data_IF_704864725649
#
_entry.id   IF_704864725649
#
_cell.length_a   1.000
_cell.length_b   1.000
_cell.length_c   1.000
_cell.angle_alpha   90.00
_cell.angle_beta   90.00
_cell.angle_gamma   90.00
#
_symmetry.space_group_name_H-M   'P 1'
#
loop_
_entity.id
_entity.type
_entity.pdbx_description
1 polymer ?
#
# COMPACT_ATOMS: atom_id res chain seq x y z
N UNK A 1 24.27 -26.08 -1.40
CA UNK A 1 25.13 -26.85 -0.56
C UNK A 1 26.51 -26.46 -0.56
N UNK A 2 26.92 -25.06 -0.33
CA UNK A 2 28.22 -24.43 -0.46
C UNK A 2 28.41 -23.28 0.73
N UNK A 3 27.58 -23.43 1.61
CA UNK A 3 27.76 -22.46 3.29
C UNK A 3 28.67 -23.51 4.37
N UNK A 4 29.50 -24.33 3.74
CA UNK A 4 30.56 -24.91 4.36
C UNK A 4 32.22 -24.70 4.66
N UNK A 5 31.70 -23.49 3.92
CA UNK A 5 33.67 -23.03 3.99
C UNK A 5 33.41 -21.31 4.41
N UNK A 6 32.91 -21.07 5.24
CA UNK A 6 33.55 -19.78 5.69
C UNK A 6 34.28 -19.67 7.31
N UNK A 7 35.00 -20.96 7.71
CA UNK A 7 35.75 -20.76 8.70
C UNK A 7 37.52 -21.39 7.66
N UNK A 8 37.53 -20.14 7.14
CA UNK A 8 38.69 -20.27 6.64
C UNK A 8 39.84 -20.09 7.46
N UNK A 9 40.40 -21.60 7.79
CA UNK A 9 41.51 -21.37 9.02
C UNK A 9 43.22 -20.95 8.92
N UNK A 10 42.77 -19.95 8.46
CA UNK A 10 44.06 -19.37 7.43
C UNK A 10 44.16 -17.86 7.80
N UNK A 11 42.83 -16.97 8.01
CA UNK A 11 42.47 -15.84 8.68
C UNK A 11 43.64 -15.40 9.72
N UNK A 12 44.24 -14.71 10.03
CA UNK A 12 45.19 -14.35 11.03
C UNK A 12 44.31 -14.30 12.82
N UNK A 13 43.33 -13.65 12.26
CA UNK A 13 42.38 -13.83 13.97
C UNK A 13 42.07 -14.80 13.97
N UNK A 14 41.52 -16.03 13.41
CA UNK A 14 41.08 -17.34 13.44
C UNK A 14 41.88 -18.18 13.96
N UNK A 15 43.70 -18.01 13.81
CA UNK A 15 45.08 -18.58 14.42
C UNK A 15 45.21 -18.21 15.52
N UNK A 16 45.19 -16.74 15.45
CA UNK A 16 45.11 -16.01 16.99
C UNK A 16 44.67 -16.73 17.98
N UNK A 17 43.61 -16.63 17.80
CA UNK A 17 42.14 -17.39 18.54
C UNK A 17 42.57 -18.68 18.99
N UNK A 18 43.10 -19.45 18.30
CA UNK A 18 43.41 -21.38 18.76
C UNK A 18 44.57 -20.98 19.11
N UNK A 19 45.43 -20.03 18.91
CA UNK A 19 46.75 -20.66 19.50
C UNK A 19 46.19 -19.49 20.80
N UNK A 20 45.45 -18.73 21.30
CA UNK A 20 45.52 -18.23 22.53
C UNK A 20 44.40 -19.35 23.74
N UNK A 21 43.58 -20.16 22.59
CA UNK A 21 42.29 -21.09 23.44
C UNK A 21 44.02 -22.38 24.15
N UNK A 22 44.46 -22.62 22.93
CA UNK A 22 45.72 -23.62 23.46
C UNK A 22 46.28 -23.21 24.94
N UNK A 23 47.46 -21.90 24.91
CA UNK A 23 47.48 -21.29 25.90
C UNK A 23 47.03 -21.50 27.11
N UNK A 24 45.61 -20.72 27.15
CA UNK A 24 44.67 -20.68 28.22
C UNK A 24 44.12 -21.81 28.31
N UNK A 25 44.25 -23.07 27.70
CA UNK A 25 43.95 -24.85 28.07
C UNK A 25 44.97 -25.25 29.00
N UNK A 26 46.57 -24.93 28.29
CA UNK A 26 47.42 -25.57 29.23
C UNK A 26 48.00 -24.37 30.38
N UNK A 27 47.57 -23.30 30.47
CA UNK A 27 47.70 -22.70 31.50
C UNK A 27 46.85 -23.16 32.68
N UNK A 28 45.72 -23.66 32.12
CA UNK A 28 44.76 -24.06 33.24
C UNK A 28 44.78 -25.20 33.59
N UNK A 29 45.43 -26.18 32.77
CA UNK A 29 45.82 -27.78 33.21
C UNK A 29 46.98 -27.48 34.22
N UNK A 30 48.18 -26.53 33.85
CA UNK A 30 49.30 -26.67 34.64
C UNK A 30 49.33 -26.01 36.09
N UNK A 31 48.31 -25.13 36.01
CA UNK A 31 48.09 -24.54 37.40
C UNK A 31 47.08 -25.79 38.23
N UNK A 32 46.50 -26.91 37.68
CA UNK A 32 45.20 -27.15 38.20
C UNK A 32 46.59 -28.31 38.77
N UNK A 33 47.69 -28.84 37.93
CA UNK A 33 48.38 -30.07 38.56
C UNK A 33 49.26 -28.89 39.71
N UNK A 34 49.99 -27.62 39.84
CA UNK A 34 49.98 -27.40 40.86
C UNK A 34 49.64 -27.52 42.38
N UNK A 35 47.48 -27.28 42.19
CA UNK A 35 46.89 -27.16 43.06
C UNK A 35 46.89 -28.83 43.80
N UNK A 36 47.26 -30.03 42.69
CA UNK A 36 47.54 -31.71 43.42
C UNK A 36 48.25 -31.77 44.25
N UNK A 37 49.40 -30.98 43.81
CA UNK A 37 50.79 -31.22 44.63
C UNK A 37 50.96 -30.47 45.90
N UNK A 38 50.03 -29.33 45.86
CA UNK A 38 50.19 -28.58 47.01
C UNK A 38 48.02 -28.35 47.70
N UNK A 39 47.31 -29.04 47.63
CA UNK A 39 46.71 -29.51 48.29
C UNK A 39 45.24 -28.51 47.83
N UNK A 40 45.56 -27.62 47.13
CA UNK A 40 44.29 -27.04 46.82
C UNK A 40 43.99 -26.67 45.28
N UNK A 41 43.02 -28.21 45.55
CA UNK A 41 42.58 -28.80 44.30
C UNK A 41 41.44 -27.85 43.97
N UNK A 42 40.31 -27.63 44.71
CA UNK A 42 39.03 -27.27 44.69
C UNK A 42 38.87 -25.72 43.81
N UNK A 43 40.00 -24.65 44.82
CA UNK A 43 39.97 -23.46 44.19
C UNK A 43 40.36 -23.30 42.67
N UNK A 44 41.32 -23.76 42.47
CA UNK A 44 42.54 -24.26 41.15
C UNK A 44 42.09 -24.32 39.98
N UNK A 45 40.82 -25.97 40.32
CA UNK A 45 39.73 -26.01 39.09
C UNK A 45 38.19 -25.83 38.38
N UNK A 46 38.68 -24.17 39.06
CA UNK A 46 38.02 -23.25 38.31
C UNK A 46 38.45 -22.57 37.65
N UNK A 47 39.69 -22.50 37.07
CA UNK A 47 40.46 -21.76 36.58
C UNK A 47 40.13 -22.53 34.77
N UNK A 48 39.95 -23.83 34.90
CA UNK A 48 39.95 -24.66 33.58
C UNK A 48 38.32 -24.10 33.10
N UNK A 49 37.32 -23.69 34.03
CA UNK A 49 36.27 -22.74 32.96
C UNK A 49 36.78 -21.16 31.98
N UNK A 50 38.05 -20.92 32.16
CA UNK A 50 38.07 -20.21 30.96
C UNK A 50 38.54 -20.30 29.41
N UNK A 51 39.18 -21.60 29.49
CA UNK A 51 39.21 -21.74 28.19
C UNK A 51 38.06 -22.79 28.02
N UNK A 52 37.23 -23.17 28.40
CA UNK A 52 35.68 -23.42 27.79
C UNK A 52 35.22 -22.66 27.84
N UNK A 53 35.17 -21.22 28.32
CA UNK A 53 34.01 -20.21 27.77
C UNK A 53 34.10 -19.60 27.19
N UNK A 54 36.09 -19.54 26.41
CA UNK A 54 36.21 -18.73 25.21
C UNK A 54 36.27 -20.00 24.26
N UNK A 55 36.32 -21.23 24.33
CA UNK A 55 36.34 -22.04 23.08
C UNK A 55 34.66 -22.31 22.82
N UNK A 56 33.67 -22.40 23.89
CA UNK A 56 32.29 -22.19 23.83
C UNK A 56 31.69 -20.73 22.62
N UNK A 57 32.13 -19.66 23.34
CA UNK A 57 32.15 -18.42 22.71
C UNK A 57 32.57 -18.09 21.23
N UNK A 58 34.34 -18.54 20.99
CA UNK A 58 34.67 -18.25 19.95
C UNK A 58 34.45 -19.35 18.37
N UNK A 59 33.83 -20.58 19.24
CA UNK A 59 33.87 -21.76 18.30
C UNK A 59 32.62 -22.63 18.62
N UNK A 60 31.32 -21.97 18.86
CA UNK A 60 30.08 -22.24 19.08
C UNK A 60 29.90 -23.99 18.99
N UNK A 61 30.14 -24.46 17.61
CA UNK A 61 30.02 -25.49 16.71
C UNK A 61 30.86 -26.59 17.42
N UNK A 62 32.22 -26.10 17.55
CA UNK A 62 33.29 -27.08 18.63
C UNK A 62 33.42 -26.88 20.27
N UNK A 63 32.99 -25.62 20.47
CA UNK A 63 32.79 -25.69 22.09
C UNK A 63 32.43 -26.76 23.22
N UNK A 64 31.48 -27.50 22.68
CA UNK A 64 31.34 -29.14 23.72
C UNK A 64 32.04 -30.08 23.47
N UNK A 65 32.62 -30.17 22.45
CA UNK A 65 33.93 -31.08 21.72
C UNK A 65 35.26 -31.07 22.78
N UNK A 66 35.63 -29.73 22.60
CA UNK A 66 36.79 -29.38 23.59
C UNK A 66 36.57 -29.22 24.99
N UNK A 67 34.98 -28.54 25.49
CA UNK A 67 35.15 -28.48 27.09
C UNK A 67 34.97 -30.26 27.53
N UNK A 68 34.19 -31.64 26.44
CA UNK A 68 34.45 -32.79 26.60
C UNK A 68 36.26 -33.28 26.94
N UNK A 69 37.03 -32.94 25.87
CA UNK A 69 38.60 -33.21 25.92
C UNK A 69 39.03 -32.80 27.28
N UNK A 70 38.92 -31.64 27.75
CA UNK A 70 39.14 -30.79 28.62
C UNK A 70 39.12 -31.64 29.96
N UNK A 71 37.38 -32.11 30.30
CA UNK A 71 37.26 -32.91 31.36
C UNK A 71 38.05 -34.04 31.44
N UNK A 72 37.97 -34.61 30.28
CA UNK A 72 38.13 -35.95 30.24
C UNK A 72 40.13 -35.68 30.64
N UNK A 73 40.82 -34.67 29.96
CA UNK A 73 42.45 -34.63 30.29
C UNK A 73 42.19 -34.28 31.99
N UNK A 74 41.70 -33.22 32.21
CA UNK A 74 41.71 -33.18 33.72
C UNK A 74 41.20 -34.09 34.45
N UNK A 75 40.26 -35.27 34.33
CA UNK A 75 40.23 -36.55 34.99
C UNK A 75 41.08 -37.10 34.87
N UNK A 76 41.59 -37.41 33.77
CA UNK A 76 42.90 -38.07 33.79
C UNK A 76 44.28 -37.68 34.77
N UNK A 77 44.28 -36.49 35.03
CA UNK A 77 45.46 -36.10 35.40
C UNK A 77 44.77 -35.93 36.90
N UNK A 78 43.79 -36.16 37.54
CA UNK A 78 43.28 -36.58 38.60
C UNK A 78 43.75 -37.72 39.43
N UNK A 79 43.27 -38.87 38.36
CA UNK A 79 43.26 -39.97 38.73
C UNK A 79 44.82 -40.69 38.38
N UNK A 80 45.52 -39.94 37.89
CA UNK A 80 47.38 -40.44 37.97
C UNK A 80 48.09 -39.91 38.33
N UNK A 81 47.70 -39.12 39.45
CA UNK A 81 48.57 -37.99 40.40
C UNK A 81 48.04 -37.92 42.09
N UNK A 82 46.52 -38.34 42.57
CA UNK A 82 46.18 -38.05 43.68
C UNK A 82 45.84 -40.07 43.75
N UNK A 83 45.86 -40.31 45.06
CA UNK A 83 44.93 -41.44 45.11
C UNK A 83 43.77 -41.22 45.57
N UNK A 84 42.92 -42.82 44.68
CA UNK A 84 41.94 -42.96 44.36
C UNK A 84 41.06 -43.16 45.84
N UNK A 85 40.47 -42.27 46.13
CA UNK A 85 39.27 -42.40 47.35
C UNK A 85 37.95 -42.16 46.54
N UNK A 86 36.64 -42.66 47.40
CA UNK A 86 35.10 -42.38 46.87
C UNK A 86 35.33 -41.32 46.61
N UNK A 87 35.23 -40.43 47.99
CA UNK A 87 35.26 -38.76 47.88
C UNK A 87 35.72 -37.99 46.68
N UNK A 88 36.88 -38.27 46.51
CA UNK A 88 37.85 -37.69 45.43
C UNK A 88 37.32 -38.16 43.81
N UNK A 89 36.54 -39.01 43.24
CA UNK A 89 36.45 -40.09 42.34
C UNK A 89 35.15 -39.33 42.46
N UNK A 90 33.82 -38.99 43.12
CA UNK A 90 32.71 -38.22 43.19
C UNK A 90 32.88 -36.58 42.75
N UNK A 91 34.13 -36.38 43.31
CA UNK A 91 34.09 -34.61 43.13
C UNK A 91 34.37 -34.53 41.89
N UNK A 92 35.49 -34.89 41.05
CA UNK A 92 35.77 -35.44 39.97
C UNK A 92 35.21 -35.45 38.93
N UNK A 93 34.30 -35.99 39.16
CA UNK A 93 32.99 -36.64 38.02
C UNK A 93 32.47 -35.77 37.84
N UNK A 94 31.95 -34.84 39.39
CA UNK A 94 31.14 -33.63 39.28
C UNK A 94 31.39 -32.55 39.08
N UNK A 95 32.94 -31.82 38.63
CA UNK A 95 33.37 -31.22 38.40
C UNK A 95 33.70 -31.55 36.73
N UNK A 96 33.67 -32.38 36.32
CA UNK A 96 33.86 -32.63 34.40
C UNK A 96 32.57 -32.41 34.02
N UNK A 97 31.08 -33.11 34.89
CA UNK A 97 29.90 -32.83 34.22
C UNK A 97 29.84 -31.46 34.01
N UNK A 98 30.20 -30.52 35.35
CA UNK A 98 30.13 -28.96 35.18
C UNK A 98 31.06 -28.15 34.06
N UNK A 99 31.87 -28.91 33.60
CA UNK A 99 32.82 -28.37 32.61
C UNK A 99 31.92 -29.02 31.36
N UNK A 100 31.16 -29.60 30.96
CA UNK A 100 30.50 -30.09 30.18
C UNK A 100 29.57 -29.34 29.76
N UNK A 101 28.57 -29.06 30.81
CA UNK A 101 27.35 -28.79 31.04
C UNK A 101 27.56 -27.07 30.77
N UNK A 102 28.87 -26.38 30.96
CA UNK A 102 28.61 -25.54 31.09
C UNK A 102 29.23 -25.16 29.86
N UNK A 103 30.39 -25.47 29.49
CA UNK A 103 30.66 -25.76 28.06
C UNK A 103 29.66 -25.75 26.62
N UNK A 104 28.80 -26.50 27.06
CA UNK A 104 27.70 -26.69 26.42
C UNK A 104 26.83 -26.31 26.06
N UNK A 105 26.19 -25.48 27.07
CA UNK A 105 25.57 -23.81 27.77
C UNK A 105 26.23 -22.96 26.96
N UNK A 106 27.45 -22.05 26.94
CA UNK A 106 28.07 -21.64 26.36
C UNK A 106 27.87 -21.82 24.47
N UNK A 107 28.17 -22.88 24.35
CA UNK A 107 28.24 -22.96 22.80
C UNK A 107 26.97 -23.02 22.11
N UNK A 108 25.54 -23.34 23.02
CA UNK A 108 24.61 -23.34 22.72
C UNK A 108 24.26 -21.73 22.76
N UNK A 109 23.89 -21.27 23.45
CA UNK A 109 23.98 -19.68 23.99
C UNK A 109 24.40 -18.59 22.34
N UNK A 110 25.93 -19.14 22.73
CA UNK A 110 26.51 -18.57 21.39
C UNK A 110 26.71 -18.62 20.40
N UNK A 111 26.09 -20.12 19.29
CA UNK A 111 25.40 -20.26 18.11
C UNK A 111 23.87 -19.86 17.94
N UNK A 112 23.12 -19.71 18.87
CA UNK A 112 22.17 -19.25 19.01
C UNK A 112 21.88 -17.38 18.35
N UNK A 113 22.87 -16.87 19.27
CA UNK A 113 23.03 -15.62 19.20
C UNK A 113 23.75 -15.61 17.27
N UNK A 114 24.52 -15.95 17.22
CA UNK A 114 25.66 -16.15 16.06
C UNK A 114 23.97 -16.22 14.60
N UNK A 115 23.40 -17.02 15.01
CA UNK A 115 21.93 -17.37 13.86
C UNK A 115 21.56 -16.22 13.97
N UNK A 116 20.85 -15.56 14.76
CA UNK A 116 20.15 -14.58 15.38
C UNK A 116 20.69 -13.39 14.30
N UNK A 117 22.03 -12.97 14.50
CA UNK A 117 22.66 -11.95 14.39
C UNK A 117 22.57 -12.17 12.53
N UNK A 118 23.08 -13.62 11.97
CA UNK A 118 23.03 -13.82 10.60
C UNK A 118 21.82 -13.55 9.99
N UNK A 119 20.56 -14.10 10.74
CA UNK A 119 19.20 -14.18 10.36
C UNK A 119 18.69 -12.47 9.99
N UNK A 120 19.11 -11.75 10.99
CA UNK A 120 19.08 -10.14 11.02
C UNK A 120 19.79 -9.88 9.47
N UNK A 121 20.79 -10.37 9.39
CA UNK A 121 22.05 -9.01 8.41
C UNK A 121 21.23 -10.03 6.99
N UNK A 122 20.96 -11.43 6.84
CA UNK A 122 20.39 -11.48 5.59
C UNK A 122 18.83 -11.47 5.46
N UNK A 123 18.45 -10.66 6.33
CA UNK A 123 16.64 -10.27 6.15
C UNK A 123 17.08 -8.73 5.29
N UNK A 124 17.95 -7.68 5.92
CA UNK A 124 18.21 -6.30 5.50
C UNK A 124 19.52 -6.73 4.50
N UNK A 125 19.88 -7.82 3.81
CA UNK A 125 20.87 -7.84 2.95
C UNK A 125 19.94 -7.87 1.29
N UNK A 126 18.55 -9.21 1.73
CA UNK A 126 17.74 -9.65 0.45
C UNK A 126 16.49 -8.47 0.50
N UNK A 127 16.41 -7.42 1.19
CA UNK A 127 15.18 -6.27 1.09
C UNK A 127 15.39 -6.37 -0.78
N UNK A 128 14.02 -5.81 -0.92
CA UNK A 128 13.70 -6.38 -2.46
C UNK A 128 13.86 -4.63 -2.53
N UNK A 129 13.98 -3.49 -1.11
CA UNK A 129 14.20 -2.10 -1.61
C UNK A 129 15.67 -1.72 -1.15
N UNK A 130 15.77 -1.36 -1.92
CA UNK A 130 17.41 -0.40 -1.84
C UNK A 130 17.21 0.40 -0.18
N UNK A 131 18.37 -0.34 0.71
CA UNK A 131 17.81 0.09 1.92
C UNK A 131 19.19 0.22 2.44
N UNK A 132 19.47 1.45 3.45
CA UNK A 132 20.52 1.46 4.21
C UNK A 132 20.51 2.39 5.74
N UNK A 133 21.38 1.90 6.48
CA UNK A 133 21.37 2.86 7.82
C UNK A 133 22.95 3.37 8.22
N UNK A 134 22.54 4.10 9.46
CA UNK A 134 23.67 4.71 9.61
C UNK A 134 23.63 4.97 10.97
N UNK A 135 24.90 4.72 11.68
CA UNK A 135 24.96 5.28 13.03
C UNK A 135 24.41 6.59 13.54
N UNK A 136 24.39 7.18 14.81
CA UNK A 136 24.34 8.42 15.34
C UNK A 136 25.25 8.88 14.92
N UNK A 137 26.33 8.99 14.48
CA UNK A 137 27.74 9.84 13.88
C UNK A 137 27.45 10.05 12.42
N UNK A 138 26.34 9.28 11.98
CA UNK A 138 26.19 9.60 10.35
C UNK A 138 27.12 8.56 9.66
N UNK A 139 27.72 7.48 10.21
CA UNK A 139 28.87 6.57 9.90
C UNK A 139 27.31 5.57 9.25
N UNK A 140 27.71 4.81 7.86
CA UNK A 140 26.82 3.84 7.17
C UNK A 140 27.84 2.68 7.91
N UNK A 141 26.60 2.01 8.74
CA UNK A 141 26.39 0.37 9.25
C UNK A 141 25.59 -0.59 8.28
N UNK A 142 24.87 -0.26 7.39
CA UNK A 142 24.10 -1.41 6.53
C UNK A 142 23.89 -0.72 5.11
N UNK A 143 24.72 -1.15 4.33
CA UNK A 143 24.13 -1.33 2.70
C UNK A 143 23.76 -2.60 2.13
N UNK A 144 22.29 -2.67 1.63
CA UNK A 144 22.29 -4.01 1.25
C UNK A 144 22.28 -3.98 -0.30
N UNK A 145 22.03 -5.13 -1.11
CA UNK A 145 22.47 -5.49 -2.24
C UNK A 145 21.46 -4.63 -3.13
N UNK A 146 20.40 -4.30 -2.80
CA UNK A 146 19.43 -3.34 -3.72
C UNK A 146 20.07 -1.60 -3.86
N UNK A 147 20.73 -1.38 -3.18
CA UNK A 147 21.35 -0.10 -3.28
C UNK A 147 22.32 -0.32 -4.02
N UNK A 148 23.07 -1.78 -4.00
CA UNK A 148 24.12 -1.68 -4.97
C UNK A 148 23.93 -1.40 -6.09
N UNK A 149 22.89 -2.32 -6.37
CA UNK A 149 22.29 -2.53 -7.75
C UNK A 149 21.64 -1.30 -7.97
N UNK A 150 21.17 -0.41 -7.55
CA UNK A 150 21.02 0.69 -7.39
C UNK A 150 21.65 1.68 -8.03
N UNK A 151 22.99 2.13 -6.90
CA UNK A 151 23.73 3.01 -6.99
C UNK A 151 24.84 2.45 -8.30
N UNK A 152 25.59 1.30 -8.04
CA UNK A 152 26.52 0.89 -8.78
C UNK A 152 27.73 0.69 -7.29
N UNK A 153 27.47 1.25 -6.74
CA UNK A 153 28.56 1.68 -4.91
C UNK A 153 28.19 0.27 -4.35
N UNK A 154 29.17 -0.59 -4.28
CA UNK A 154 29.52 -1.71 -3.60
C UNK A 154 30.05 -1.27 -2.17
N UNK A 155 29.13 -2.30 -1.34
CA UNK A 155 29.01 -2.30 0.31
C UNK A 155 30.49 -1.86 0.77
N UNK A 156 31.42 -2.61 0.59
CA UNK A 156 32.72 -2.55 0.52
C UNK A 156 33.55 -1.34 0.64
N UNK A 157 32.89 -0.74 -0.39
CA UNK A 157 33.41 0.98 -0.33
C UNK A 157 33.03 1.75 0.48
N UNK A 158 31.54 1.55 0.84
CA UNK A 158 30.87 2.49 1.96
C UNK A 158 30.38 2.23 3.06
N UNK A 159 30.56 1.35 3.40
CA UNK A 159 30.84 0.48 5.20
C UNK A 159 31.70 1.71 5.67
N UNK A 160 31.26 1.72 6.56
CA UNK A 160 32.14 2.68 7.84
C UNK A 160 32.56 3.84 7.05
N UNK A 161 31.97 4.79 6.30
CA UNK A 161 32.23 5.60 6.36
C UNK A 161 30.94 6.66 6.16
N UNK A 162 31.30 7.95 7.16
CA UNK A 162 30.97 9.11 7.44
C UNK A 162 30.56 10.34 6.52
N UNK A 163 30.46 11.53 7.08
CA UNK A 163 30.36 12.43 6.03
C UNK A 163 30.01 12.75 4.94
N UNK A 164 28.56 12.34 4.88
CA UNK A 164 27.22 11.89 3.70
C UNK A 164 27.75 11.22 2.60
N UNK A 165 29.10 10.40 2.84
CA UNK A 165 29.18 9.29 1.52
C UNK A 165 28.35 8.64 0.97
N UNK A 166 26.94 8.39 1.96
CA UNK A 166 25.91 7.41 1.47
C UNK A 166 25.07 8.43 0.34
N UNK A 167 25.25 9.74 0.57
CA UNK A 167 24.48 10.63 -0.34
C UNK A 167 25.18 11.21 -2.00
N UNK A 168 26.36 10.70 -2.01
CA UNK A 168 27.09 11.03 -2.88
C UNK A 168 26.83 9.93 -4.28
N UNK A 169 26.33 8.55 -3.30
CA UNK A 169 25.68 7.41 -4.83
C UNK A 169 24.72 7.79 -5.31
N UNK A 170 24.36 8.68 -4.44
CA UNK A 170 22.44 9.05 -5.74
C UNK A 170 22.50 10.69 -5.68
N UNK A 171 23.01 11.15 -5.42
CA UNK A 171 23.37 12.95 -5.43
C UNK A 171 24.62 13.19 -6.47
N UNK A 172 25.86 12.48 -6.81
CA UNK A 172 27.06 13.32 -7.01
C UNK A 172 27.59 13.90 -6.15
N UNK A 173 27.17 14.24 -5.05
CA UNK A 173 27.40 15.34 -4.21
C UNK A 173 27.33 14.95 -2.88
N UNK A 174 28.07 15.46 -2.22
CA UNK A 174 27.78 15.14 -0.19
C UNK A 174 27.21 16.22 -0.39
N UNK A 175 26.00 15.89 0.56
CA UNK A 175 24.72 16.26 1.13
C UNK A 175 23.85 15.61 1.93
N UNK A 176 23.32 16.21 3.47
CA UNK A 176 22.67 15.22 3.91
C UNK A 176 21.34 14.39 3.38
N UNK A 177 21.18 13.61 3.65
CA UNK A 177 20.02 12.61 3.23
C UNK A 177 18.82 12.89 3.81
N UNK A 178 17.57 12.04 3.84
CA UNK A 178 16.20 12.74 4.65
C UNK A 178 16.52 11.73 6.40
N UNK A 179 17.09 10.80 6.22
CA UNK A 179 17.32 9.98 7.70
C UNK A 179 18.19 11.32 8.43
N UNK A 180 18.81 12.18 7.68
CA UNK A 180 19.61 13.11 8.77
C UNK A 180 18.67 14.18 9.30
N UNK A 181 17.30 14.44 8.68
CA UNK A 181 16.59 15.10 9.77
C UNK A 181 16.13 14.28 10.97
N UNK A 182 16.12 13.03 10.70
CA UNK A 182 16.01 12.57 12.20
C UNK A 182 17.32 12.40 13.32
N UNK A 183 18.10 12.53 12.79
CA UNK A 183 19.43 12.60 13.64
C UNK A 183 19.83 13.77 14.01
N UNK A 184 20.00 15.04 13.07
CA UNK A 184 19.80 15.95 13.28
C UNK A 184 19.00 17.52 12.11
N UNK A 185 17.83 17.20 12.78
CA UNK A 185 17.04 18.35 12.44
C UNK A 185 17.10 19.74 12.36
N UNK A 186 16.97 19.86 10.54
CA UNK A 186 17.75 21.56 10.63
C UNK A 186 16.72 21.93 9.08
N UNK A 187 16.96 23.32 9.19
CA UNK A 187 16.00 23.96 8.06
C UNK A 187 16.56 23.69 6.56
N UNK A 188 18.26 23.47 6.68
CA UNK A 188 18.85 23.54 5.33
C UNK A 188 18.82 21.71 4.87
N UNK A 189 18.67 21.22 6.08
CA UNK A 189 18.05 19.76 5.49
C UNK A 189 16.59 19.62 5.11
N UNK A 190 15.99 20.05 5.75
CA UNK A 190 14.03 20.02 5.40
C UNK A 190 14.11 20.81 3.85
N UNK A 191 14.75 22.08 3.66
CA UNK A 191 14.37 22.81 2.72
C UNK A 191 14.76 21.71 1.35
N UNK A 192 15.71 20.59 1.21
CA UNK A 192 16.24 19.73 -0.05
C UNK A 192 15.39 18.75 0.16
N UNK A 193 14.12 18.43 0.63
CA UNK A 193 13.13 17.56 0.42
C UNK A 193 11.58 18.45 0.61
N UNK A 194 11.20 18.63 -0.76
CA UNK A 194 9.91 18.80 -1.14
C UNK A 194 8.67 18.02 -0.22
N UNK A 195 7.79 18.81 -0.02
CA UNK A 195 6.47 17.80 0.84
C UNK A 195 6.95 16.80 1.90
N UNK A 196 7.66 17.21 2.49
CA UNK A 196 7.76 15.73 3.82
C UNK A 196 6.91 15.62 4.53
N UNK A 197 6.21 14.20 4.20
CA UNK A 197 5.24 13.97 5.28
C UNK A 197 5.64 12.94 6.18
N UNK A 198 4.78 13.19 7.20
CA UNK A 198 5.12 12.66 8.81
C UNK A 198 4.15 11.10 8.54
N UNK A 199 4.33 10.09 8.67
CA UNK A 199 3.37 8.69 8.45
C UNK A 199 3.71 8.04 9.80
N UNK A 200 2.81 8.38 10.93
CA UNK A 200 3.91 7.59 12.44
C UNK A 200 4.86 8.09 12.59
N UNK A 201 6.03 7.43 13.15
CA UNK A 201 7.35 7.68 13.33
C UNK A 201 8.15 7.74 12.22
N UNK A 202 7.51 7.66 10.84
CA UNK A 202 8.68 7.58 9.59
C UNK A 202 8.22 9.15 9.17
N UNK A 203 9.49 9.29 8.05
CA UNK A 203 9.79 10.85 7.33
C UNK A 203 9.62 10.03 6.06
N UNK A 204 8.42 10.88 5.09
CA UNK A 204 8.62 10.09 3.73
C UNK A 204 8.30 11.24 3.03
N UNK A 205 9.28 11.03 2.06
CA UNK A 205 9.09 12.38 0.68
C UNK A 205 9.51 11.77 -0.83
N UNK A 206 9.02 11.95 -1.71
CA UNK A 206 9.23 12.39 -2.69
C UNK A 206 9.83 12.88 -3.69
N UNK A 207 11.17 12.90 -4.64
CA UNK A 207 11.82 13.13 -5.27
C UNK A 207 12.00 13.18 -6.61
N UNK A 208 12.53 13.91 -7.24
CA UNK A 208 12.86 13.70 -8.81
C UNK A 208 14.36 14.19 -8.53
N UNK A 209 15.37 13.01 -9.23
CA UNK A 209 16.44 13.61 -9.54
C UNK A 209 17.17 13.56 -10.86
N UNK A 210 17.24 14.40 -11.45
CA UNK A 210 17.72 14.73 -13.28
C UNK A 210 18.91 13.82 -13.32
N UNK A 211 19.89 13.64 -12.81
CA UNK A 211 20.96 13.47 -13.49
C UNK A 211 21.21 11.59 -12.64
N UNK A 212 20.85 10.83 -12.86
CA UNK A 212 20.79 9.41 -12.73
C UNK A 212 20.94 8.53 -13.46
N UNK A 213 21.41 7.19 -13.15
CA UNK A 213 21.82 6.34 -14.43
C UNK A 213 21.74 6.77 -15.42
N UNK A 214 23.03 7.23 -15.80
CA UNK A 214 23.25 7.82 -17.07
C UNK A 214 23.08 9.12 -18.05
N UNK A 215 22.63 9.44 -16.90
CA UNK A 215 21.48 11.12 -17.54
C UNK A 215 19.87 11.20 -17.45
N UNK A 216 19.62 9.45 -17.25
CA UNK A 216 17.92 9.73 -17.44
C UNK A 216 17.43 10.04 -15.98
N UNK A 217 16.48 10.80 -15.66
CA UNK A 217 15.78 11.20 -14.84
C UNK A 217 15.03 10.31 -13.85
N UNK A 218 15.03 10.05 -12.66
CA UNK A 218 14.31 9.16 -11.73
C UNK A 218 13.64 9.43 -10.45
N UNK A 219 12.53 9.14 -10.55
CA UNK A 219 11.32 9.89 -9.47
C UNK A 219 11.70 8.74 -8.13
N UNK A 220 12.27 9.01 -6.80
CA UNK A 220 12.21 8.24 -6.00
C UNK A 220 11.57 8.55 -5.00
N UNK A 221 10.75 7.25 -4.31
CA UNK A 221 9.58 7.86 -2.97
C UNK A 221 10.80 7.33 -1.64
N UNK A 222 11.30 7.91 -0.84
CA UNK A 222 12.33 8.27 0.37
C UNK A 222 11.60 7.68 1.36
N UNK A 223 11.72 6.90 2.36
CA UNK A 223 11.31 6.60 3.46
C UNK A 223 12.54 6.61 4.93
N UNK A 224 12.27 7.29 5.59
CA UNK A 224 13.50 7.43 6.26
C UNK A 224 12.93 7.20 8.06
N UNK A 225 13.32 6.45 8.83
CA UNK A 225 12.64 5.88 10.42
C UNK A 225 14.11 6.26 11.07
N UNK A 226 13.74 6.38 12.62
CA UNK A 226 14.72 6.57 13.75
C UNK A 226 15.31 4.74 14.01
N UNK A 227 16.57 4.46 14.30
CA UNK A 227 16.74 3.21 14.89
C UNK A 227 16.79 3.62 16.06
N UNK A 228 16.47 3.23 17.00
CA UNK A 228 16.22 3.03 18.64
C UNK A 228 16.63 1.71 19.45
N UNK A 229 17.43 2.26 20.60
CA UNK A 229 17.66 1.45 21.80
C UNK A 229 16.20 0.45 22.51
N UNK A 230 16.58 -0.73 23.36
CA UNK A 230 16.04 -0.56 24.11
C UNK A 230 15.07 0.21 25.42
N UNK A 231 16.13 1.92 25.97
CA UNK A 231 15.57 2.85 26.13
C UNK A 231 14.94 3.70 25.83
N UNK A 232 14.96 3.62 24.49
CA UNK A 232 14.29 4.58 23.35
C UNK A 232 15.03 5.65 22.57
N UNK A 233 16.45 5.60 23.23
CA UNK A 233 17.23 6.54 22.55
C UNK A 233 17.80 6.17 20.83
N UNK A 234 17.42 7.18 20.60
CA UNK A 234 18.16 6.65 19.23
C UNK A 234 19.36 6.45 18.58
N UNK A 235 19.71 6.00 18.39
CA UNK A 235 21.36 4.99 18.10
C UNK A 235 21.62 4.72 16.17
N UNK A 236 20.70 5.33 15.87
CA UNK A 236 20.97 5.70 14.15
C UNK A 236 19.53 5.81 13.38
N UNK A 237 19.80 5.75 11.94
CA UNK A 237 18.10 5.86 11.09
C UNK A 237 18.85 4.82 9.80
N UNK A 238 17.95 4.93 9.65
CA UNK A 238 17.56 3.47 7.99
C UNK A 238 16.86 4.86 7.05
N UNK A 239 17.18 3.96 6.19
CA UNK A 239 16.42 4.96 5.27
C UNK A 239 16.02 3.80 3.92
N UNK A 240 14.92 3.68 3.44
CA UNK A 240 14.48 2.89 2.28
C UNK A 240 14.10 3.71 1.10
N UNK A 241 14.37 3.31 -0.23
CA UNK A 241 14.31 3.88 -1.32
C UNK A 241 13.66 3.11 -2.32
N UNK A 242 12.40 3.84 -2.77
CA UNK A 242 11.87 2.90 -3.88
C UNK A 242 11.86 3.89 -5.36
N UNK A 243 11.98 3.30 -6.52
CA UNK A 243 11.95 3.76 -7.63
C UNK A 243 10.37 3.64 -8.20
N UNK A 244 9.89 5.05 -8.17
CA UNK A 244 8.09 5.23 -8.80
C UNK A 244 8.36 6.07 -9.91
N UNK A 245 9.28 5.94 -10.77
CA UNK A 245 9.46 6.27 -12.17
C UNK A 245 8.44 5.86 -12.87
N UNK A 246 8.26 4.60 -13.05
CA UNK A 246 7.39 3.76 -13.90
C UNK A 246 5.79 4.24 -13.50
N UNK A 247 5.53 4.52 -12.11
CA UNK A 247 4.22 4.87 -12.12
C UNK A 247 4.11 5.99 -11.94
N UNK A 248 5.01 7.16 -11.50
CA UNK A 248 4.85 8.62 -12.10
C UNK A 248 4.48 8.89 -13.71
N UNK A 249 5.02 8.28 -14.59
CA UNK A 249 4.77 8.45 -15.60
C UNK A 249 3.88 7.90 -16.62
N UNK A 250 3.45 6.70 -15.45
CA UNK A 250 2.11 6.39 -16.49
C UNK A 250 0.62 7.01 -16.08
N UNK A 251 0.88 7.34 -14.71
CA UNK A 251 0.18 8.10 -14.13
C UNK A 251 -0.26 9.29 -14.70
N UNK A 252 0.78 10.05 -15.03
CA UNK A 252 1.45 11.11 -16.26
C UNK A 252 0.47 11.21 -17.25
N UNK A 253 0.70 10.10 -18.01
CA UNK A 253 0.66 9.61 -19.24
C UNK A 253 -1.22 9.74 -19.38
N UNK A 254 -1.91 8.61 -18.21
CA UNK A 254 -3.10 8.34 -18.08
C UNK A 254 -3.78 9.95 -18.24
N UNK A 255 -3.60 10.82 -16.76
CA UNK A 255 -3.93 12.15 -17.17
C UNK A 255 -3.88 12.92 -17.87
N UNK A 256 -2.70 13.27 -18.82
CA UNK A 256 -2.34 13.92 -20.31
C UNK A 256 -3.26 13.24 -21.03
N UNK A 257 -3.59 11.87 -21.51
CA UNK A 257 -4.68 11.18 -22.07
C UNK A 257 -6.35 11.45 -22.10
N UNK A 258 -6.43 11.80 -21.05
CA UNK A 258 -7.63 11.88 -20.32
C UNK A 258 -7.94 13.58 -20.29
N UNK A 259 -7.09 13.81 -20.28
CA UNK A 259 -7.06 15.78 -20.59
C UNK A 259 -7.36 15.80 -21.98
N UNK A 260 -6.35 15.55 -22.48
CA UNK A 260 -6.81 15.56 -23.78
C UNK A 260 -8.32 14.95 -24.39
N UNK A 261 -8.50 13.85 -24.47
CA UNK A 261 -9.99 13.36 -24.55
C UNK A 261 -10.73 14.61 -24.34
N UNK A 262 -11.01 14.91 -23.44
CA UNK A 262 -12.15 15.46 -22.52
C UNK A 262 -11.47 17.29 -23.06
N UNK A 263 -10.80 17.71 -23.77
CA UNK A 263 -10.34 18.72 -24.43
C UNK A 263 -10.94 18.87 -25.88
N UNK A 264 -10.95 17.46 -26.81
CA UNK A 264 -11.55 17.18 -27.49
C UNK A 264 -13.13 17.31 -27.83
N UNK A 265 -13.48 16.31 -26.81
CA UNK A 265 -14.88 16.62 -26.86
C UNK A 265 -15.55 17.33 -26.75
N UNK A 266 -15.19 18.78 -25.96
CA UNK A 266 -15.59 19.81 -25.78
C UNK A 266 -15.01 20.40 -26.99
N UNK A 267 -14.57 20.61 -27.40
CA UNK A 267 -14.47 21.24 -29.18
C UNK A 267 -15.44 20.90 -29.89
N UNK A 268 -15.65 19.57 -30.49
CA UNK A 268 -15.82 18.75 -31.04
C UNK A 268 -17.90 18.86 -30.68
N UNK A 269 -18.21 18.57 -29.19
CA UNK A 269 -19.32 19.36 -28.94
C UNK A 269 -20.01 20.70 -29.07
N UNK A 270 -18.75 21.88 -28.92
CA UNK A 270 -19.48 22.94 -29.13
C UNK A 270 -19.74 23.66 -30.52
N UNK A 271 -18.44 23.19 -31.51
CA UNK A 271 -18.77 23.07 -33.31
C UNK A 271 -19.93 22.25 -33.26
N UNK A 272 -20.61 21.23 -33.37
CA UNK A 272 -21.76 20.60 -33.65
C UNK A 272 -22.86 21.74 -32.70
N UNK A 273 -23.12 21.94 -31.32
CA UNK A 273 -23.92 23.35 -30.91
C UNK A 273 -23.89 24.02 -31.86
N UNK A 274 -22.94 24.75 -32.37
CA UNK A 274 -22.85 25.49 -32.86
C UNK A 274 -23.49 25.83 -34.01
N UNK A 275 -23.29 24.76 -35.28
CA UNK A 275 -23.92 24.11 -36.05
C UNK A 275 -25.28 23.67 -35.94
N UNK A 276 -25.93 23.42 -35.08
CA UNK A 276 -27.29 23.09 -34.27
C UNK A 276 -28.15 24.14 -34.20
N UNK A 277 -27.05 25.57 -33.76
CA UNK A 277 -28.26 27.00 -33.66
C UNK A 277 -28.04 27.51 -34.86
N UNK A 278 -26.92 27.31 -35.21
CA UNK A 278 -27.46 27.74 -37.27
C UNK A 278 -28.49 27.44 -38.09
N UNK A 279 -28.57 25.73 -37.45
CA UNK A 279 -30.06 24.93 -38.57
C UNK A 279 -31.17 25.77 -37.82
N UNK A 280 -31.43 25.66 -36.12
CA UNK A 280 -32.50 26.20 -36.07
C UNK A 280 -33.05 28.11 -36.38
N UNK A 281 -32.24 28.15 -36.37
CA UNK A 281 -32.27 29.77 -37.31
C UNK A 281 -32.96 29.65 -38.70
N UNK A 282 -32.21 28.69 -39.59
CA UNK A 282 -32.67 28.81 -40.47
C UNK A 282 -34.20 28.18 -40.47
N UNK A 283 -34.63 27.12 -40.35
CA UNK A 283 -35.70 26.32 -39.93
C UNK A 283 -36.69 27.31 -39.48
N UNK A 284 -36.26 27.98 -38.42
CA UNK A 284 -37.32 29.17 -37.58
C UNK A 284 -37.34 30.25 -38.95
N UNK A 285 -36.86 30.40 -39.55
CA UNK A 285 -37.17 31.35 -41.28
C UNK A 285 -37.87 30.95 -42.18
N UNK A 286 -37.79 29.60 -42.35
CA UNK A 286 -38.39 28.79 -43.49
C UNK A 286 -39.73 28.72 -42.61
N UNK A 287 -40.29 28.75 -40.78
CA UNK A 287 -41.60 28.11 -40.50
C UNK A 287 -42.54 29.91 -41.19
N UNK A 288 -41.80 31.20 -40.85
CA UNK A 288 -41.91 32.33 -41.19
C UNK A 288 -42.13 32.65 -42.88
N UNK A 289 -41.63 31.89 -43.92
CA UNK A 289 -41.61 32.53 -45.32
C UNK A 289 -42.26 31.56 -45.84
N UNK A 290 -42.77 30.18 -45.04
CA UNK A 290 -43.27 29.29 -46.23
C UNK A 290 -44.52 28.74 -45.43
N UNK A 291 -46.08 28.95 -46.11
CA UNK A 291 -47.22 28.09 -46.10
C UNK A 291 -47.39 27.18 -46.38
N UNK A 292 -46.86 26.79 -47.47
CA UNK A 292 -47.40 25.18 -47.82
C UNK A 292 -46.91 23.93 -46.39
N UNK A 293 -48.55 23.32 -46.61
CA UNK A 293 -48.23 22.10 -45.36
C UNK A 293 -47.42 21.07 -45.44
N UNK A 294 -46.98 20.73 -46.62
CA UNK A 294 -46.44 19.78 -46.70
C UNK A 294 -44.48 20.47 -46.77
N UNK A 295 -44.28 21.63 -47.27
CA UNK A 295 -42.98 22.26 -46.84
C UNK A 295 -42.39 22.28 -44.85
N UNK A 296 -44.26 22.73 -43.86
CA UNK A 296 -44.02 23.04 -42.61
C UNK A 296 -44.12 21.35 -42.69
N UNK A 297 -44.20 20.68 -42.90
CA UNK A 297 -43.97 18.91 -42.06
C UNK A 297 -42.84 18.76 -42.41
N UNK A 298 -41.92 18.86 -43.23
CA UNK A 298 -40.77 18.49 -43.58
C UNK A 298 -39.70 19.59 -42.36
N UNK A 299 -39.72 20.62 -42.61
CA UNK A 299 -39.49 21.99 -41.07
C UNK A 299 -39.40 20.90 -39.83
N UNK A 300 -41.07 20.46 -39.82
CA UNK A 300 -41.02 20.17 -38.22
C UNK A 300 -39.77 19.01 -37.63
N UNK A 301 -40.04 18.01 -39.13
CA UNK A 301 -39.38 16.73 -38.95
C UNK A 301 -37.55 17.21 -38.97
N UNK A 302 -37.41 18.40 -39.72
CA UNK A 302 -35.95 18.82 -39.35
C UNK A 302 -35.94 19.29 -38.34
N UNK A 303 -36.27 20.26 -37.72
CA UNK A 303 -36.60 20.17 -36.25
C UNK A 303 -36.49 19.70 -34.96
N UNK A 304 -37.03 18.25 -35.36
CA UNK A 304 -36.99 17.31 -34.14
C UNK A 304 -35.76 16.45 -34.32
N UNK A 305 -35.39 16.05 -35.61
CA UNK A 305 -34.04 15.29 -35.55
C UNK A 305 -32.83 16.27 -35.11
N UNK A 306 -33.05 17.68 -35.08
CA UNK A 306 -32.10 19.03 -34.75
C UNK A 306 -31.95 18.61 -32.96
N UNK A 307 -33.25 18.37 -32.03
CA UNK A 307 -33.56 18.64 -31.20
C UNK A 307 -32.86 17.33 -30.85
N UNK A 308 -33.34 15.95 -31.46
CA UNK A 308 -32.45 14.95 -31.09
C UNK A 308 -31.09 14.93 -30.88
N UNK A 309 -30.23 15.29 -31.62
CA UNK A 309 -28.79 15.78 -31.85
C UNK A 309 -28.40 16.21 -31.07
N UNK A 310 -29.06 17.46 -30.52
CA UNK A 310 -28.91 18.70 -29.39
C UNK A 310 -29.14 17.63 -27.94
N UNK A 311 -30.43 16.62 -27.65
CA UNK A 311 -29.90 15.71 -27.09
C UNK A 311 -29.30 14.91 -26.27
N UNK A 312 -28.67 14.35 -27.82
CA UNK A 312 -27.60 13.35 -27.15
C UNK A 312 -26.11 14.14 -26.63
N UNK A 313 -25.94 15.46 -27.54
CA UNK A 313 -25.02 16.33 -26.92
C UNK A 313 -25.12 16.33 -25.42
N UNK A 314 -25.91 16.66 -25.18
CA UNK A 314 -26.03 17.36 -23.93
C UNK A 314 -26.07 16.02 -22.83
N UNK A 315 -26.75 14.83 -22.96
CA UNK A 315 -26.23 13.72 -22.36
C UNK A 315 -24.86 13.21 -22.28
N UNK A 316 -23.93 13.24 -23.44
CA UNK A 316 -22.50 13.11 -23.62
C UNK A 316 -22.25 14.57 -22.67
N UNK A 317 -22.76 15.54 -22.52
CA UNK A 317 -21.81 16.15 -21.60
C UNK A 317 -21.53 15.73 -20.24
N UNK A 318 -23.23 15.17 -19.53
CA UNK A 318 -23.45 14.43 -18.08
C UNK A 318 -22.75 13.05 -18.22
N UNK A 319 -22.37 12.50 -19.03
CA UNK A 319 -21.69 11.38 -18.94
C UNK A 319 -19.99 11.61 -18.56
N UNK A 320 -19.26 12.61 -19.10
CA UNK A 320 -18.04 13.20 -18.49
C UNK A 320 -17.78 13.27 -17.35
N UNK A 321 -19.09 13.92 -16.98
CA UNK A 321 -18.66 14.78 -15.31
C UNK A 321 -18.79 13.53 -14.22
N UNK A 322 -19.32 12.34 -15.02
CA UNK A 322 -19.76 10.82 -14.09
C UNK A 322 -18.09 10.35 -13.70
N UNK A 323 -18.20 10.21 -12.36
CA UNK A 323 -17.16 9.24 -11.89
C UNK A 323 -15.37 10.37 -11.85
N UNK A 324 -15.65 11.28 -12.20
CA UNK A 324 -14.75 12.02 -11.88
C UNK A 324 -14.29 13.23 -10.80
N UNK A 325 -15.13 12.71 -9.75
CA UNK A 325 -15.43 13.81 -8.75
C UNK A 325 -15.02 12.40 -6.98
N UNK A 326 -14.63 12.21 -6.30
CA UNK A 326 -14.64 11.12 -5.13
C UNK A 326 -16.38 10.93 -5.00
N UNK A 327 -16.43 10.10 -4.28
CA UNK A 327 -17.86 9.63 -3.87
C UNK A 327 -18.29 10.51 -2.28
N UNK A 328 -19.19 10.53 -2.24
CA UNK A 328 -19.43 11.50 -0.89
C UNK A 328 -20.62 10.96 -0.13
N UNK A 329 -21.21 11.44 1.02
CA UNK A 329 -22.49 11.25 1.99
C UNK A 329 -23.18 11.93 1.39
N UNK A 330 -24.42 11.41 0.40
CA UNK A 330 -25.33 11.88 -0.26
C UNK A 330 -26.80 11.77 0.64
N UNK A 331 -27.87 13.13 1.13
CA UNK A 331 -28.61 12.58 1.88
C UNK A 331 -29.82 12.74 0.51
N UNK A 332 -30.90 11.06 0.36
CA UNK A 332 -31.59 11.03 -0.42
C UNK A 332 -32.40 11.67 -0.68
N UNK A 333 -33.23 12.12 0.26
CA UNK A 333 -34.18 12.89 0.56
C UNK A 333 -34.02 14.61 -0.69
N UNK A 334 -32.75 15.04 -0.21
CA UNK A 334 -32.15 15.93 -0.52
C UNK A 334 -32.11 15.34 -2.25
N UNK A 335 -31.78 14.55 -2.74
CA UNK A 335 -31.55 13.56 -4.49
C UNK A 335 -32.61 13.99 -4.99
N UNK A 336 -33.87 13.42 -3.92
CA UNK A 336 -34.49 13.33 -4.90
C UNK A 336 -35.17 14.62 -4.99
N UNK A 337 -35.84 15.67 -3.72
CA UNK A 337 -36.42 16.27 -4.46
C UNK A 337 -35.70 17.65 -5.70
N UNK A 338 -34.44 17.64 -5.62
CA UNK A 338 -33.79 18.06 -6.54
C UNK A 338 -34.01 18.05 -8.12
N UNK A 339 -34.03 16.41 -8.04
CA UNK A 339 -34.85 15.27 -9.33
C UNK A 339 -36.32 15.89 -9.41
N UNK A 340 -37.16 15.81 -8.45
CA UNK A 340 -38.55 16.03 -8.72
C UNK A 340 -38.67 18.24 -9.06
N UNK A 341 -37.67 18.45 -8.50
CA UNK A 341 -37.98 20.32 -9.20
C UNK A 341 -37.54 19.84 -10.22
N UNK A 342 -36.67 19.60 -10.90
CA UNK A 342 -36.21 19.14 -12.34
C UNK A 342 -36.88 18.63 -13.56
N UNK A 343 -38.05 17.53 -13.14
CA UNK A 343 -38.69 17.04 -13.99
C UNK A 343 -40.24 17.53 -14.12
N UNK A 344 -40.15 18.51 -13.35
CA UNK A 344 -41.70 19.58 -13.74
C UNK A 344 -42.65 18.76 -12.93
N UNK A 345 -43.46 19.68 -12.35
CA UNK A 345 -44.78 18.97 -11.54
C UNK A 345 -46.04 18.59 -12.24
N UNK A 346 -45.95 19.16 -13.71
CA UNK A 346 -47.01 19.01 -14.60
C UNK A 346 -48.48 18.38 -14.12
N UNK A 347 -48.67 18.63 -12.95
CA UNK A 347 -49.92 18.08 -11.80
C UNK A 347 -49.69 16.52 -11.58
N UNK A 348 -48.26 15.75 -11.31
CA UNK A 348 -47.59 15.10 -10.98
C UNK A 348 -47.60 15.52 -8.94
N UNK A 349 -48.23 14.22 -8.30
CA UNK A 349 -48.06 14.37 -6.57
C UNK A 349 -46.56 13.17 -6.63
N UNK A 350 -45.50 14.13 -5.71
CA UNK A 350 -44.33 13.25 -4.98
C UNK A 350 -44.79 12.38 -4.00
N UNK A 351 -44.58 11.72 -3.44
CA UNK A 351 -44.52 11.23 -1.99
C UNK A 351 -43.11 10.13 -1.92
N UNK A 352 -42.40 11.55 -0.91
CA UNK A 352 -41.29 10.66 -0.39
C UNK A 352 -40.96 10.47 0.76
N UNK A 353 -40.69 9.46 1.03
CA UNK A 353 -40.32 8.75 2.36
C UNK A 353 -38.61 8.05 2.54
N UNK A 354 -37.63 8.77 2.46
CA UNK A 354 -36.56 8.75 2.33
C UNK A 354 -35.43 9.69 3.96
N UNK A 355 -36.43 9.77 4.56
CA UNK A 355 -35.78 10.77 5.81
C UNK A 355 -34.73 9.90 6.14
N UNK A 356 -33.52 10.64 6.60
CA UNK A 356 -32.46 10.02 7.66
C UNK A 356 -31.70 8.73 6.87
N UNK A 357 -31.99 8.43 5.80
CA UNK A 357 -31.10 7.84 4.58
C UNK A 357 -30.08 8.74 3.69
N UNK A 358 -29.20 8.26 4.08
CA UNK A 358 -27.59 9.15 2.98
C UNK A 358 -27.32 7.53 2.64
N UNK A 359 -27.04 7.93 1.38
CA UNK A 359 -25.79 6.86 0.16
C UNK A 359 -24.52 7.86 0.06
N UNK A 360 -23.61 6.77 0.26
CA UNK A 360 -22.18 7.06 -0.47
C UNK A 360 -22.08 6.67 -1.52
N UNK A 361 -21.99 7.84 -2.37
CA UNK A 361 -22.43 7.94 -4.06
C UNK A 361 -21.66 9.28 -5.04
N UNK A 362 -21.31 8.74 -6.41
CA UNK A 362 -21.24 9.65 -7.21
C UNK A 362 -22.30 11.12 -6.51
N UNK A 363 -21.13 11.98 -6.80
CA UNK A 363 -22.19 13.58 -6.83
C UNK A 363 -23.57 13.67 -7.66
N UNK A 364 -23.33 13.15 -8.76
CA UNK A 364 -24.37 13.06 -9.64
C UNK A 364 -25.65 12.24 -9.51
N UNK A 365 -26.03 11.49 -8.16
CA UNK A 365 -26.75 10.82 -7.43
C UNK A 365 -28.25 11.47 -7.98
N UNK A 366 -28.22 12.60 -7.93
CA UNK A 366 -29.27 13.20 -8.30
C UNK A 366 -30.19 13.05 -9.41
N UNK A 367 -29.03 13.40 -10.66
CA UNK A 367 -29.66 13.20 -11.93
C UNK A 367 -30.11 11.46 -11.82
N UNK A 368 -29.54 10.41 -11.21
CA UNK A 368 -30.32 9.19 -11.36
C UNK A 368 -32.14 9.13 -11.21
N UNK A 369 -32.53 9.87 -10.19
CA UNK A 369 -33.88 9.69 -9.75
C UNK A 369 -34.22 10.67 -10.98
N UNK A 370 -33.45 12.20 -11.22
CA UNK A 370 -33.95 12.92 -12.46
C UNK A 370 -34.02 11.94 -13.57
N UNK A 371 -33.28 11.19 -13.98
CA UNK A 371 -33.42 10.75 -15.65
C UNK A 371 -35.30 9.23 -15.18
N UNK A 372 -35.07 8.57 -14.16
CA UNK A 372 -35.99 7.84 -13.70
C UNK A 372 -37.29 8.58 -13.75
N UNK A 373 -37.66 9.61 -13.16
CA UNK A 373 -38.65 10.55 -13.41
C UNK A 373 -39.43 10.88 -14.76
N UNK A 374 -38.55 11.79 -15.52
CA UNK A 374 -38.60 11.95 -16.63
C UNK A 374 -38.94 11.15 -17.40
N UNK A 375 -37.86 9.50 -17.45
CA UNK A 375 -38.44 8.87 -18.56
C UNK A 375 -39.87 7.97 -18.10
N UNK A 376 -39.98 8.11 -16.67
CA UNK A 376 -41.68 7.82 -16.56
C UNK A 376 -42.93 8.49 -16.37
N UNK A 377 -42.29 9.87 -16.68
CA UNK A 377 -43.65 10.98 -17.07
C UNK A 377 -43.75 10.99 -18.46
N UNK A 378 -42.34 11.08 -19.30
CA UNK A 378 -42.77 11.29 -20.88
C UNK A 378 -43.36 9.59 -21.53
N UNK A 379 -42.57 8.97 -21.14
CA UNK A 379 -42.68 7.85 -21.99
C UNK A 379 -44.19 7.00 -21.36
N UNK A 380 -44.65 6.84 -20.27
CA UNK A 380 -45.50 5.76 -19.25
C UNK A 380 -46.95 6.75 -19.32
N UNK A 381 -48.00 6.57 -20.04
CA UNK A 381 -49.43 6.98 -20.22
C UNK A 381 -49.89 6.88 -18.56
N UNK A 382 -50.24 7.95 -18.74
CA UNK A 382 -51.61 8.10 -17.05
C UNK A 382 -51.06 8.10 -15.72
N UNK A 383 -49.19 8.60 -15.29
CA UNK A 383 -48.75 8.48 -13.90
C UNK A 383 -49.35 10.00 -13.52
N UNK A 384 -49.76 9.82 -12.34
CA UNK A 384 -50.36 11.24 -11.29
C UNK A 384 -49.43 10.75 -10.17
N UNK A 385 -48.49 9.87 -9.56
CA UNK A 385 -48.31 9.64 -8.13
C UNK A 385 -46.59 8.79 -8.79
N UNK A 386 -46.14 9.82 -7.85
CA UNK A 386 -44.55 8.76 -7.86
C UNK A 386 -44.50 8.81 -6.11
N UNK A 387 -43.94 7.57 -5.77
CA UNK A 387 -44.00 7.44 -4.47
C UNK A 387 -42.05 6.91 -4.87
N UNK A 388 -41.65 7.29 -3.42
CA UNK A 388 -40.48 7.00 -3.33
C UNK A 388 -39.94 6.77 -1.44
N UNK A 389 -39.69 5.48 -1.80
CA UNK A 389 -39.34 4.47 -0.47
C UNK A 389 -37.87 3.69 -0.20
N UNK A 390 -37.60 3.32 0.91
CA UNK A 390 -36.36 2.51 1.14
C UNK A 390 -37.12 1.36 1.82
N UNK A 391 -36.21 0.62 2.02
CA UNK A 391 -36.01 -0.91 2.93
C UNK A 391 -34.58 -1.55 3.12
N UNK A 392 -34.74 -1.51 4.83
CA UNK A 392 -33.21 -2.00 4.63
C UNK A 392 -33.35 -4.26 4.46
N UNK A 393 -32.38 -4.89 3.61
CA UNK A 393 -32.11 -5.90 3.76
C UNK A 393 -31.33 -6.56 4.27
N UNK A 394 -31.16 -7.72 4.63
CA UNK A 394 -30.04 -8.33 4.98
C UNK A 394 -28.46 -8.18 4.48
N UNK A 395 -28.71 -7.73 2.76
CA UNK A 395 -27.45 -7.69 1.97
C UNK A 395 -27.58 -6.24 1.53
N UNK A 396 -28.17 -5.30 2.72
CA UNK A 396 -28.17 -3.65 1.63
C UNK A 396 -28.91 -3.24 2.35
N UNK A 397 -29.65 -1.71 1.25
CA UNK A 397 -30.57 -1.03 1.50
C UNK A 397 -31.10 -0.77 -0.33
N UNK A 398 -32.56 -1.07 -0.29
CA UNK A 398 -33.09 -0.81 -1.73
C UNK A 398 -34.37 0.33 -1.53
N UNK A 399 -33.56 1.34 -2.73
CA UNK A 399 -34.86 2.49 -2.76
C UNK A 399 -35.64 2.24 -3.84
N UNK A 400 -37.05 2.16 -3.91
CA UNK A 400 -38.25 1.87 -4.56
C UNK A 400 -38.69 2.84 -4.88
N UNK A 401 -38.59 3.54 -6.12
CA UNK A 401 -39.40 4.72 -7.09
C UNK A 401 -40.83 3.77 -7.96
N UNK A 402 -41.66 3.81 -7.18
CA UNK A 402 -43.19 3.14 -8.10
C UNK A 402 -44.13 4.31 -8.42
N UNK A 403 -44.61 4.49 -9.77
CA UNK A 403 -45.85 5.25 -10.01
C UNK A 403 -46.69 4.18 -10.54
N UNK A 404 -48.37 4.85 -10.73
CA UNK A 404 -49.56 4.83 -10.86
C UNK A 404 -49.76 4.26 -12.28
N UNK A 405 -48.97 4.31 -13.47
CA UNK A 405 -49.29 4.83 -14.69
C UNK A 405 -49.29 3.16 -15.31
N UNK A 406 -49.09 3.30 -16.52
CA UNK A 406 -48.95 2.13 -17.26
C UNK A 406 -48.35 0.96 -17.23
N UNK A 407 -46.76 1.66 -17.15
CA UNK A 407 -45.60 0.67 -16.77
C UNK A 407 -44.95 0.01 -17.88
N UNK A 408 -43.93 -0.57 -17.59
CA UNK A 408 -43.33 -1.13 -18.86
C UNK A 408 -43.30 -2.14 -18.94
N UNK A 409 -43.25 -2.55 -20.60
CA UNK A 409 -43.38 -3.72 -21.08
C UNK A 409 -42.09 -4.57 -20.69
N UNK A 410 -42.60 -6.13 -20.51
CA UNK A 410 -41.85 -7.09 -19.91
C UNK A 410 -40.52 -7.30 -20.92
N UNK A 411 -41.19 -7.23 -22.43
CA UNK A 411 -39.84 -7.45 -23.30
C UNK A 411 -39.35 -6.62 -23.55
N UNK A 412 -39.08 -5.37 -22.76
CA UNK A 412 -37.94 -4.00 -23.00
C UNK A 412 -37.62 -4.11 -21.31
N UNK A 413 -38.01 -4.52 -20.20
CA UNK A 413 -37.38 -4.39 -19.02
C UNK A 413 -35.11 -4.99 -19.63
N UNK A 414 -34.95 -5.68 -20.32
CA UNK A 414 -33.85 -5.79 -20.33
C UNK A 414 -32.82 -5.00 -20.85
N UNK A 415 -33.37 -4.33 -21.77
CA UNK A 415 -32.89 -2.98 -22.63
C UNK A 415 -32.93 -1.96 -22.04
N UNK A 416 -34.00 -1.89 -21.00
CA UNK A 416 -33.94 -0.49 -20.64
C UNK A 416 -32.79 0.53 -20.29
N UNK A 417 -31.71 -0.50 -20.14
CA UNK A 417 -30.58 0.45 -19.15
C UNK A 417 -28.87 0.17 -20.55
N UNK A 418 -29.82 -0.36 -21.45
CA UNK A 418 -28.32 -0.60 -22.60
C UNK A 418 -28.80 0.88 -23.37
N UNK A 419 -27.12 1.42 -24.00
CA UNK A 419 -27.01 2.48 -24.80
C UNK A 419 -27.80 2.01 -26.20
N UNK A 420 -28.41 1.06 -26.72
CA UNK A 420 -29.45 0.71 -28.03
C UNK A 420 -30.95 0.90 -27.67
N UNK A 421 -31.14 1.14 -26.78
CA UNK A 421 -33.08 1.32 -25.88
C UNK A 421 -33.08 3.05 -26.84
N UNK A 422 -33.80 3.22 -27.76
CA UNK A 422 -34.53 4.88 -28.27
C UNK A 422 -35.72 4.94 -27.85
N UNK A 423 -36.22 3.93 -27.39
CA UNK A 423 -37.93 4.81 -26.89
C UNK A 423 -37.45 5.27 -25.16
N UNK A 424 -37.11 4.68 -24.44
CA UNK A 424 -36.74 5.59 -23.48
C UNK A 424 -35.24 6.58 -23.32
N UNK A 425 -34.79 6.55 -24.71
CA UNK A 425 -33.71 7.80 -24.65
C UNK A 425 -32.55 7.12 -23.95
N UNK A 426 -31.15 7.79 -23.71
CA UNK A 426 -29.89 7.44 -22.72
C UNK A 426 -29.88 7.76 -21.59
N UNK A 427 -31.30 8.38 -20.58
CA UNK A 427 -31.22 8.75 -19.13
C UNK A 427 -30.93 7.40 -18.43
N UNK A 428 -31.45 6.49 -18.56
CA UNK A 428 -31.71 5.31 -18.14
C UNK A 428 -30.33 4.65 -18.13
N UNK A 429 -29.81 4.60 -18.94
CA UNK A 429 -28.75 3.70 -19.40
C UNK A 429 -27.62 5.03 -18.25
N UNK A 430 -27.62 6.13 -18.39
CA UNK A 430 -26.89 7.25 -17.44
C UNK A 430 -26.75 6.93 -15.83
N UNK A 431 -28.53 6.51 -15.69
CA UNK A 431 -28.79 6.60 -14.14
C UNK A 431 -27.82 5.31 -13.95
N UNK A 432 -28.02 4.01 -14.64
CA UNK A 432 -27.46 2.88 -14.79
C UNK A 432 -25.89 2.58 -14.49
N UNK A 433 -24.86 4.14 -15.46
CA UNK A 433 -23.72 3.82 -15.11
C UNK A 433 -23.31 4.60 -13.84
N UNK A 434 -23.96 5.93 -13.81
CA UNK A 434 -23.61 6.28 -12.35
C UNK A 434 -24.08 5.23 -10.87
N UNK A 435 -25.09 4.78 -11.03
CA UNK A 435 -25.20 3.41 -10.38
C UNK A 435 -24.16 2.61 -10.10
N UNK A 436 -23.50 2.03 -11.02
CA UNK A 436 -22.62 1.34 -11.17
C UNK A 436 -20.98 1.91 -10.75
N UNK A 437 -20.77 2.95 -11.12
CA UNK A 437 -19.70 3.64 -10.52
C UNK A 437 -19.93 3.72 -8.70
N UNK A 438 -20.68 3.34 -7.85
CA UNK A 438 -20.85 3.64 -7.04
C UNK A 438 -21.39 2.30 -6.31
N UNK A 439 -21.19 1.50 -6.90
CA UNK A 439 -21.40 -0.31 -6.09
C UNK A 439 -23.05 -0.26 -6.37
N UNK A 440 -23.59 0.37 -6.80
CA UNK A 440 -25.20 0.38 -6.68
C UNK A 440 -25.45 -0.12 -7.55
N UNK A 441 -26.86 -0.95 -8.07
CA UNK A 441 -27.64 -2.01 -8.98
C UNK A 441 -29.10 -1.04 -9.38
N UNK A 442 -29.20 -0.76 -10.54
CA UNK A 442 -31.14 -0.27 -10.99
C UNK A 442 -31.47 -1.47 -11.63
N UNK A 443 -32.92 -1.34 -10.72
CA UNK A 443 -33.81 -2.58 -12.12
C UNK A 443 -34.41 -1.88 -12.40
N UNK A 444 -35.65 -2.34 -12.93
CA UNK A 444 -37.46 -2.28 -13.11
C UNK A 444 -37.99 -3.45 -12.86
N UNK A 445 -38.77 -3.47 -11.51
CA UNK A 445 -39.45 -4.71 -10.99
C UNK A 445 -40.63 -4.69 -11.27
N UNK A 446 -41.04 -3.78 -11.72
CA UNK A 446 -42.95 -3.22 -11.70
C UNK A 446 -43.65 -4.27 -12.83
N UNK A 447 -44.77 -4.41 -12.62
CA UNK A 447 -45.85 -4.87 -13.32
C UNK A 447 -46.63 -4.36 -14.70
N UNK A 448 -46.70 -4.93 -15.72
CA UNK A 448 -47.33 -3.91 -16.84
C UNK A 448 -48.86 -3.82 -16.53
N UNK A 449 -49.45 -2.60 -16.96
CA UNK A 449 -50.62 -2.51 -16.66
C UNK A 449 -50.81 -2.09 -14.80
N UNK A 450 -49.86 -1.88 -14.08
CA UNK A 450 -49.95 -1.84 -12.57
C UNK A 450 -48.66 -0.38 -12.61
N UNK A 451 -48.10 0.37 -13.31
CA UNK A 451 -47.02 1.14 -13.02
C UNK A 451 -45.56 0.38 -12.91
N UNK A 452 -44.86 1.81 -13.05
CA UNK A 452 -43.46 1.35 -12.92
C UNK A 452 -42.42 1.25 -11.33
N UNK A 453 -41.74 0.31 -11.36
CA UNK A 453 -41.16 0.19 -10.32
C UNK A 453 -39.90 -0.34 -10.27
N UNK A 454 -38.64 0.87 -10.15
CA UNK A 454 -37.72 1.22 -10.11
C UNK A 454 -36.95 0.59 -8.92
N UNK A 455 -35.97 -0.23 -8.74
CA UNK A 455 -35.08 -0.90 -7.36
C UNK A 455 -33.57 -0.31 -7.61
N UNK A 456 -33.07 0.30 -6.61
CA UNK A 456 -32.04 0.51 -6.48
C UNK A 456 -31.54 0.31 -5.39
N UNK A 457 -30.68 -0.39 -5.52
CA UNK A 457 -30.36 -1.98 -4.66
C UNK A 457 -28.79 -1.24 -4.03
N UNK A 458 -28.12 -1.13 -3.12
CA UNK A 458 -27.12 -0.17 -2.39
C UNK A 458 -26.33 -1.36 -1.71
N UNK A 459 -25.17 -1.73 -1.39
CA UNK A 459 -24.74 -2.63 -0.34
C UNK A 459 -24.08 -1.71 0.75
N UNK A 460 -23.97 -2.61 1.81
CA UNK A 460 -23.85 -2.71 3.30
C UNK A 460 -23.29 -1.39 3.70
N UNK A 461 -21.93 -1.40 3.19
CA UNK A 461 -21.03 -0.31 3.28
C UNK A 461 -21.48 0.97 2.77
N UNK A 462 -22.48 1.22 1.89
CA UNK A 462 -22.25 2.22 0.77
C UNK A 462 -24.20 3.09 1.16
N UNK A 463 -24.53 2.80 2.51
CA UNK A 463 -25.31 3.82 2.88
C UNK A 463 -25.44 3.46 4.34
N UNK A 464 -26.27 4.39 5.05
CA UNK A 464 -26.33 5.06 6.65
C UNK A 464 -27.42 5.81 7.19
N UNK A 465 -28.01 5.21 7.69
CA UNK A 465 -29.11 5.81 8.54
C UNK A 465 -29.05 6.98 9.29
N UNK A 466 -29.05 7.99 9.57
CA UNK A 466 -29.14 9.01 10.36
C UNK A 466 -30.37 9.32 12.00
#
# INVERSE_FOLDING_TARGET
>A
MKTLLFFNSSSPFTRTRIITLGVTAGIALGVNLVGMFTGITVLLSHVIYIPIILAGYWFPRRGLLFSTLIAVAYGALVTLILPLDLLLIISTLFRMTFFIIIGGAVSYLSAKLWESEQQLHEIIEFLPYPTFAVNREGIVIAWNQAVEELTGVKKAEILNKGDYAYARAFYGTKRPALLDLILTPGPETEALYPQIKKEGKKLVSEIFIPRFKGGRGVHLRIAATALVDSSGNITGAIESIRDITEQVMTESALQNTSSRLNTIAGIVRHDISRKLAGLYGILSIGVMKFDDPDVLFFIEALKDSAQGIQHQIDISREFRDIGTSPPTWIPVQAAVLDAAGRAGSGGISFRIWTERLEIFADPHLPAVFFHIFDTTIKETAGVTTVVITYHVQENGCAILVETDGAGIEMSMKESLFTQREERFGHGLFLAHEICSISDMTIKETGTPGKGTRFELTIPPEGYRIL
#
